data_IF_857125309754
#
_entry.id   IF_857125309754
#
_cell.length_a   1.000
_cell.length_b   1.000
_cell.length_c   1.000
_cell.angle_alpha   90.00
_cell.angle_beta   90.00
_cell.angle_gamma   90.00
#
_symmetry.space_group_name_H-M   'P 1'
#
loop_
_entity.id
_entity.type
_entity.pdbx_description
1 polymer ?
#
# COMPACT_ATOMS: atom_id res chain seq x y z
N UNK A 1 -21.94 -15.05 4.56
CA UNK A 1 -20.94 -15.28 4.82
C UNK A 1 -21.11 -14.52 5.92
N UNK A 2 -21.18 -15.23 6.62
CA UNK A 2 -21.66 -14.01 8.45
C UNK A 2 -20.21 -14.17 9.30
N UNK A 3 -19.35 -12.76 9.21
CA UNK A 3 -18.27 -12.60 10.08
C UNK A 3 -18.55 -12.75 11.27
N UNK A 4 -18.01 -13.34 11.93
CA UNK A 4 -18.21 -14.06 13.08
C UNK A 4 -17.74 -12.64 14.74
N UNK A 5 -17.83 -11.47 14.33
CA UNK A 5 -18.16 -11.05 15.53
C UNK A 5 -19.68 -10.10 15.24
N UNK A 6 -20.50 -9.95 16.29
CA UNK A 6 -21.52 -8.65 16.09
C UNK A 6 -21.67 -7.55 15.92
N UNK A 7 -22.43 -7.61 14.76
CA UNK A 7 -22.76 -5.78 14.34
C UNK A 7 -23.64 -5.33 15.70
N UNK A 8 -23.36 -3.94 16.25
CA UNK A 8 -24.76 -3.24 16.70
C UNK A 8 -25.78 -3.07 15.69
N UNK A 9 -27.01 -2.85 16.11
CA UNK A 9 -27.93 -2.46 15.30
C UNK A 9 -27.64 -1.10 13.95
N UNK A 10 -27.06 -0.74 14.69
CA UNK A 10 -26.67 0.90 13.87
C UNK A 10 -25.01 0.79 12.97
N UNK A 11 -24.76 -0.03 13.44
CA UNK A 11 -23.58 -0.63 12.38
C UNK A 11 -24.32 -1.62 11.13
N UNK A 12 -25.57 -2.28 11.37
CA UNK A 12 -26.12 -3.40 10.71
C UNK A 12 -26.48 -2.34 9.65
N UNK A 13 -27.09 -0.71 9.58
CA UNK A 13 -27.70 0.17 9.13
C UNK A 13 -26.97 0.32 8.30
N UNK A 14 -25.62 1.15 8.70
CA UNK A 14 -24.42 1.64 7.42
C UNK A 14 -23.94 0.34 6.77
N UNK A 15 -23.68 -1.17 6.92
CA UNK A 15 -23.34 -1.41 6.22
C UNK A 15 -24.32 -2.03 4.78
N UNK A 16 -25.49 -1.56 5.10
CA UNK A 16 -26.84 -1.61 3.86
C UNK A 16 -26.95 -0.75 3.19
N UNK A 17 -25.67 0.64 3.29
CA UNK A 17 -25.98 1.45 2.27
C UNK A 17 -25.34 1.16 0.78
N UNK A 18 -26.54 1.66 0.15
CA UNK A 18 -26.66 1.74 -1.25
C UNK A 18 -25.37 2.50 -2.16
N UNK A 19 -24.66 3.03 -1.15
CA UNK A 19 -23.31 4.01 -1.86
C UNK A 19 -22.16 2.92 -1.62
N UNK A 20 -21.89 1.75 -1.05
CA UNK A 20 -20.89 0.99 -0.46
C UNK A 20 -20.65 0.15 -2.21
N UNK A 21 -19.78 -0.28 -2.51
CA UNK A 21 -19.52 -0.91 -3.69
C UNK A 21 -20.54 -2.59 -3.05
N UNK A 22 -20.48 -3.11 -4.25
CA UNK A 22 -21.08 -4.77 -3.91
C UNK A 22 -20.28 -5.52 -3.96
N UNK A 23 -19.78 -6.43 -2.73
CA UNK A 23 -18.94 -7.66 -2.12
C UNK A 23 -18.44 -7.98 -3.57
N UNK A 24 -19.27 -8.68 -4.59
CA UNK A 24 -18.82 -9.23 -5.51
C UNK A 24 -18.13 -8.44 -6.84
N UNK A 25 -18.17 -7.46 -7.13
CA UNK A 25 -17.40 -6.41 -8.57
C UNK A 25 -17.09 -5.26 -8.59
N UNK A 26 -17.11 -4.98 -7.11
CA UNK A 26 -16.42 -3.44 -6.72
C UNK A 26 -15.75 -3.31 -5.97
N UNK A 27 -15.86 -3.96 -4.55
CA UNK A 27 -15.15 -3.98 -3.32
C UNK A 27 -13.99 -3.85 -4.39
N UNK A 28 -12.66 -3.12 -3.10
CA UNK A 28 -11.23 -3.32 -3.59
C UNK A 28 -11.06 -3.99 -3.14
N UNK A 29 -10.08 -5.20 -3.55
CA UNK A 29 -9.45 -6.53 -3.21
C UNK A 29 -8.20 -6.51 -2.21
N UNK A 30 -7.51 -6.67 -1.43
CA UNK A 30 -6.23 -7.56 -1.02
C UNK A 30 -5.94 -8.30 -1.06
N UNK A 31 -4.58 -8.65 -1.72
CA UNK A 31 -4.01 -9.79 -2.25
C UNK A 31 -2.60 -9.73 -0.91
N UNK A 32 -2.90 -10.94 -0.08
CA UNK A 32 -1.69 -11.48 0.76
C UNK A 32 -0.61 -11.42 -0.14
N UNK A 33 -0.50 -12.05 -1.20
CA UNK A 33 0.79 -12.66 -2.41
C UNK A 33 1.40 -11.83 -2.47
N UNK A 34 0.95 -10.60 -2.64
CA UNK A 34 1.22 -8.93 -3.50
C UNK A 34 1.50 -7.88 -2.10
N UNK A 35 1.60 -8.32 -1.03
CA UNK A 35 1.40 -7.12 0.74
C UNK A 35 1.50 -5.90 -0.18
N UNK A 36 2.54 -5.57 -0.75
CA UNK A 36 3.04 -4.14 -1.44
C UNK A 36 1.55 -3.10 -1.73
N UNK A 37 0.35 -3.72 -1.82
CA UNK A 37 -0.93 -3.27 -2.25
C UNK A 37 -1.78 -2.91 -1.06
N UNK A 38 -1.29 -3.32 -0.20
CA UNK A 38 -1.94 -3.34 1.26
C UNK A 38 -2.13 -1.58 1.66
N UNK A 39 -1.13 -0.86 2.04
CA UNK A 39 -1.66 0.46 1.92
C UNK A 39 -2.65 1.00 0.84
N UNK A 40 -2.14 0.77 -0.34
CA UNK A 40 -3.14 1.53 -1.28
C UNK A 40 -4.52 1.11 -0.91
N UNK A 41 -5.08 -0.06 -0.82
CA UNK A 41 -6.16 -0.75 -0.67
C UNK A 41 -7.00 -0.17 0.85
N UNK A 42 -6.10 -0.26 1.93
CA UNK A 42 -6.53 0.60 3.04
C UNK A 42 -7.06 2.13 2.88
N UNK A 43 -5.89 2.67 1.63
CA UNK A 43 -6.72 4.06 1.14
C UNK A 43 -8.35 4.06 0.63
N UNK A 44 -8.16 3.31 -0.32
CA UNK A 44 -9.39 2.95 -1.17
C UNK A 44 -10.29 2.68 -0.30
N UNK A 45 -10.25 1.77 0.59
CA UNK A 45 -11.49 1.56 1.68
C UNK A 45 -11.83 2.59 2.77
N UNK A 46 -10.83 3.19 3.05
CA UNK A 46 -11.20 4.35 3.50
C UNK A 46 -12.17 5.69 2.71
N UNK A 47 -11.70 5.68 1.53
CA UNK A 47 -12.45 6.11 0.49
C UNK A 47 -13.79 6.26 0.19
N UNK A 48 -13.89 4.60 0.26
CA UNK A 48 -15.35 4.17 0.21
C UNK A 48 -16.20 4.48 1.74
N UNK A 49 -15.51 4.68 2.99
CA UNK A 49 -16.45 4.75 3.99
C UNK A 49 -16.71 6.46 4.58
N UNK A 50 -15.33 6.93 3.49
CA UNK A 50 -15.88 8.72 3.89
C UNK A 50 -17.17 8.63 2.45
N UNK A 51 -17.31 8.17 1.38
CA UNK A 51 -18.34 8.50 0.24
C UNK A 51 -19.88 7.71 0.93
N UNK A 52 -19.49 6.91 1.44
CA UNK A 52 -20.88 6.17 2.33
C UNK A 52 -21.01 6.97 3.71
N UNK A 53 -20.69 7.29 4.58
CA UNK A 53 -20.62 8.65 5.58
C UNK A 53 -20.50 6.96 6.87
N UNK A 54 -19.62 6.19 6.55
CA UNK A 54 -19.59 4.94 7.66
C UNK A 54 -18.74 5.39 8.92
N UNK A 55 -19.10 5.72 9.92
CA UNK A 55 -18.68 6.17 11.39
C UNK A 55 -17.98 5.37 12.29
N UNK A 56 -19.28 3.89 12.49
CA UNK A 56 -18.57 2.84 13.90
C UNK A 56 -17.61 2.05 13.06
N UNK A 57 -16.88 1.94 14.19
CA UNK A 57 -15.30 1.07 13.61
C UNK A 57 -15.77 -0.07 13.40
N UNK A 58 -17.36 -0.88 13.98
CA UNK A 58 -17.34 -2.79 13.95
C UNK A 58 -18.00 -2.41 12.39
N UNK A 59 -17.78 -1.52 11.98
CA UNK A 59 -18.93 -1.36 10.30
C UNK A 59 -17.61 -1.26 9.45
N UNK A 60 -16.66 -0.36 9.49
CA UNK A 60 -15.32 -0.37 8.76
C UNK A 60 -14.12 -1.65 8.98
N UNK A 61 -14.46 -2.22 10.24
CA UNK A 61 -13.62 -3.55 10.16
C UNK A 61 -14.40 -4.83 9.85
N UNK A 62 -15.75 -4.63 9.80
CA UNK A 62 -16.49 -6.24 8.81
C UNK A 62 -16.51 -5.56 7.47
N UNK A 63 -16.61 -4.52 6.93
CA UNK A 63 -16.52 -3.67 5.44
C UNK A 63 -15.05 -4.58 5.00
N UNK A 64 -14.16 -4.20 5.96
CA UNK A 64 -12.39 -4.01 4.96
C UNK A 64 -12.61 -5.91 5.44
N UNK A 65 -12.59 -6.19 6.16
CA UNK A 65 -12.55 -8.04 6.80
C UNK A 65 -13.49 -8.42 5.14
N UNK A 66 -14.82 -8.38 4.55
CA UNK A 66 -15.09 -9.11 3.97
C UNK A 66 -14.85 -8.38 2.54
N UNK A 67 -13.91 -7.37 2.21
CA UNK A 67 -13.68 -7.22 1.12
C UNK A 67 -12.20 -7.75 0.68
N UNK A 68 -11.51 -8.95 1.67
CA UNK A 68 -10.56 -9.51 1.75
C UNK A 68 -10.79 -10.81 1.27
N UNK A 69 -10.03 -11.46 0.51
CA UNK A 69 -9.84 -12.84 0.35
C UNK A 69 -10.38 -13.69 1.47
N UNK A 70 -10.67 -14.45 1.37
CA UNK A 70 -11.55 -16.09 2.44
C UNK A 70 -10.69 -16.29 3.53
N UNK A 71 -9.48 -16.52 2.80
CA UNK A 71 -8.06 -17.24 3.18
C UNK A 71 -7.49 -16.07 4.58
N UNK A 72 -7.29 -15.30 3.73
CA UNK A 72 -6.89 -13.86 4.58
C UNK A 72 -7.48 -13.31 5.53
N UNK A 73 -8.92 -13.49 5.27
CA UNK A 73 -9.99 -13.18 6.11
C UNK A 73 -9.64 -13.84 7.40
N UNK A 74 -9.81 -15.07 7.31
CA UNK A 74 -9.57 -16.19 8.37
C UNK A 74 -8.36 -15.85 9.34
N UNK A 75 -7.17 -15.20 8.80
CA UNK A 75 -6.43 -15.56 9.30
C UNK A 75 -6.41 -14.16 10.38
N UNK A 76 -7.34 -13.04 10.05
CA UNK A 76 -7.03 -11.78 10.62
C UNK A 76 -7.85 -11.86 11.47
N UNK A 77 -9.30 -12.39 11.44
CA UNK A 77 -10.44 -13.13 12.57
C UNK A 77 -9.88 -13.59 13.72
N UNK A 78 -8.73 -14.79 13.32
CA UNK A 78 -8.10 -14.95 14.69
C UNK A 78 -7.74 -14.13 15.65
N UNK A 79 -7.52 -13.01 15.07
CA UNK A 79 -6.89 -12.28 15.69
C UNK A 79 -7.69 -11.14 16.78
N UNK A 80 -7.22 -11.17 18.38
CA UNK A 80 -8.11 -10.30 19.16
C UNK A 80 -8.28 -8.80 19.26
N UNK A 81 -6.99 -8.49 17.94
CA UNK A 81 -6.93 -7.39 18.34
C UNK A 81 -7.80 -6.39 17.01
N UNK A 82 -7.87 -7.44 15.79
CA UNK A 82 -8.94 -7.05 15.39
C UNK A 82 -10.67 -7.32 15.13
N UNK A 83 -10.71 -8.22 16.23
CA UNK A 83 -12.00 -8.64 16.33
C UNK A 83 -12.59 -7.67 17.54
N UNK A 84 -11.74 -7.05 18.53
CA UNK A 84 -12.11 -6.42 19.66
C UNK A 84 -11.21 -4.63 19.75
N UNK A 85 -10.87 -4.64 18.73
CA UNK A 85 -10.19 -2.98 18.87
C UNK A 85 -10.88 -2.61 17.60
N UNK A 86 -10.34 -1.03 17.83
CA UNK A 86 -10.95 0.14 17.28
C UNK A 86 -10.24 0.06 15.46
N UNK A 87 -11.20 0.20 14.56
CA UNK A 87 -10.33 0.53 13.01
C UNK A 87 -9.24 1.07 13.20
N UNK A 88 -8.61 1.87 13.93
CA UNK A 88 -7.18 1.99 14.32
C UNK A 88 -6.21 1.14 14.32
N UNK A 89 -7.05 0.24 15.40
CA UNK A 89 -5.76 -0.62 15.77
C UNK A 89 -5.84 -1.98 14.83
N UNK A 90 -7.12 -1.90 14.25
CA UNK A 90 -7.13 -3.24 12.72
C UNK A 90 -5.60 -2.64 12.03
N UNK A 91 -5.96 -1.64 11.52
CA UNK A 91 -5.06 -1.32 10.53
C UNK A 91 -3.42 -1.64 10.67
N UNK A 92 -3.11 -0.50 12.62
CA UNK A 92 -1.88 -0.99 13.05
C UNK A 92 -1.73 -2.26 12.83
N UNK A 93 -2.70 -3.56 13.40
CA UNK A 93 -2.12 -4.62 13.15
C UNK A 93 -2.03 -5.68 11.63
N UNK A 94 -2.63 -4.99 10.56
CA UNK A 94 -2.70 -5.50 9.51
C UNK A 94 -1.17 -4.76 9.21
N UNK A 95 -0.66 -3.79 9.24
CA UNK A 95 0.62 -3.08 8.58
C UNK A 95 1.90 -3.88 9.70
N UNK A 96 1.52 -4.55 10.91
CA UNK A 96 2.42 -4.75 11.28
C UNK A 96 2.90 -6.15 10.83
N UNK A 97 1.57 -7.33 10.53
CA UNK A 97 1.58 -8.41 9.69
C UNK A 97 1.97 -8.26 8.15
N UNK A 98 1.66 -7.26 7.56
CA UNK A 98 2.47 -6.89 6.07
C UNK A 98 3.72 -5.67 6.05
N UNK A 99 4.90 -5.80 7.16
CA UNK A 99 6.36 -5.06 7.03
C UNK A 99 6.59 -4.56 5.75
N UNK A 100 6.40 -5.64 4.56
CA UNK A 100 6.63 -5.53 3.37
C UNK A 100 5.60 -3.88 2.21
N UNK A 101 4.31 -4.00 3.21
CA UNK A 101 3.40 -2.81 2.63
C UNK A 101 3.80 -1.80 3.34
N UNK A 102 4.34 -1.72 4.75
CA UNK A 102 4.95 -0.07 5.29
C UNK A 102 6.05 -0.13 4.99
N UNK A 103 7.02 -0.51 4.06
CA UNK A 103 8.27 -0.38 3.63
C UNK A 103 7.92 0.27 2.20
N UNK A 104 6.39 0.14 1.48
CA UNK A 104 5.92 1.01 0.03
C UNK A 104 6.05 2.33 0.38
N UNK A 105 5.50 2.84 1.56
CA UNK A 105 5.10 4.37 2.03
C UNK A 105 6.08 5.19 2.65
N UNK A 106 7.54 4.42 3.09
CA UNK A 106 8.24 4.79 3.77
C UNK A 106 9.31 5.18 2.66
N UNK A 107 9.21 3.61 1.69
CA UNK A 107 10.56 3.79 0.84
C UNK A 107 11.31 2.52 1.50
N UNK A 108 11.97 2.04 0.50
CA UNK A 108 13.32 0.53 0.81
C UNK A 108 14.20 0.91 0.13
N UNK A 109 15.55 0.62 0.57
CA UNK A 109 16.79 0.54 -0.12
C UNK A 109 16.43 -0.68 -0.93
N UNK A 110 15.70 -1.42 -0.70
CA UNK A 110 15.96 -2.76 -1.68
C UNK A 110 15.17 -2.36 -2.76
N UNK A 111 13.89 -1.84 -2.43
CA UNK A 111 13.19 -1.13 -3.91
C UNK A 111 13.86 -0.45 -4.64
N UNK A 112 14.10 0.67 -3.98
CA UNK A 112 14.95 1.65 -4.64
C UNK A 112 15.96 1.36 -5.83
N UNK A 113 16.98 -0.29 -4.81
CA UNK A 113 18.11 -1.28 -5.73
C UNK A 113 17.02 -1.79 -6.60
N UNK A 114 16.14 -2.40 -6.80
CA UNK A 114 15.40 -3.01 -7.87
C UNK A 114 14.93 -2.25 -8.84
N UNK A 115 14.37 -0.96 -8.81
CA UNK A 115 14.28 0.09 -9.62
C UNK A 115 15.60 0.49 -10.11
N UNK A 116 16.81 0.08 -9.74
CA UNK A 116 17.92 0.97 -10.54
C UNK A 116 18.11 -0.44 -11.42
N UNK A 117 17.81 -1.45 -10.65
CA UNK A 117 18.52 -2.78 -11.80
C UNK A 117 17.56 -3.24 -13.29
N UNK A 118 16.25 -3.33 -12.99
CA UNK A 118 15.40 -3.27 -13.58
C UNK A 118 15.15 -2.00 -14.87
N UNK A 119 16.09 -1.41 -14.56
CA UNK A 119 15.99 -0.29 -15.22
C UNK A 119 17.26 -0.04 -16.32
N UNK A 120 18.23 -0.72 -15.59
CA UNK A 120 19.59 -0.35 -16.11
C UNK A 120 19.96 -0.33 -17.67
N UNK A 121 21.04 -0.07 -17.67
CA UNK A 121 21.41 0.45 -19.06
C UNK A 121 20.65 1.05 -19.95
N UNK A 122 20.35 2.02 -19.60
CA UNK A 122 19.76 3.38 -20.14
C UNK A 122 20.88 4.12 -21.01
N UNK A 123 20.18 4.28 -22.20
CA UNK A 123 20.86 5.00 -23.56
C UNK A 123 20.86 6.63 -23.21
N UNK A 124 21.94 7.45 -23.57
CA UNK A 124 21.11 9.07 -23.53
C UNK A 124 20.10 9.02 -24.91
N UNK A 125 20.60 8.32 -25.62
CA UNK A 125 19.16 8.38 -26.90
C UNK A 125 17.85 8.11 -26.57
N UNK A 126 17.50 7.02 -25.36
CA UNK A 126 16.39 5.87 -24.75
C UNK A 126 15.62 7.19 -23.64
N UNK A 127 15.23 8.68 -24.46
CA UNK A 127 14.51 9.51 -23.91
C UNK A 127 13.18 9.26 -22.32
N UNK A 128 12.19 8.26 -23.61
CA UNK A 128 11.24 8.24 -23.06
C UNK A 128 11.79 7.32 -21.43
N UNK A 129 12.55 6.11 -21.47
CA UNK A 129 12.81 5.21 -20.64
C UNK A 129 13.86 5.98 -19.44
N UNK A 130 14.58 7.23 -19.85
CA UNK A 130 15.30 7.96 -19.12
C UNK A 130 14.30 9.40 -18.07
N UNK A 131 12.79 9.87 -18.90
CA UNK A 131 12.02 10.29 -18.37
C UNK A 131 11.05 9.13 -17.42
N UNK A 132 10.54 7.89 -17.96
CA UNK A 132 10.47 7.30 -17.12
C UNK A 132 11.17 6.70 -15.27
N UNK A 133 12.29 6.45 -15.55
CA UNK A 133 13.37 6.46 -14.62
C UNK A 133 13.55 7.55 -13.40
N UNK A 134 13.34 8.27 -14.57
CA UNK A 134 13.85 9.71 -13.36
C UNK A 134 12.19 10.19 -12.06
N UNK A 135 11.20 9.71 -13.17
CA UNK A 135 9.92 9.94 -12.21
C UNK A 135 9.57 9.28 -11.66
N UNK A 136 9.74 7.58 -11.58
CA UNK A 136 10.49 6.61 -10.51
C UNK A 136 11.02 6.48 -9.18
N UNK A 137 12.49 6.78 -10.16
CA UNK A 137 13.24 6.79 -8.91
C UNK A 137 13.19 7.96 -7.99
N UNK A 138 12.86 9.79 -8.64
CA UNK A 138 12.78 10.66 -7.67
C UNK A 138 11.44 10.35 -6.44
N UNK A 139 10.13 9.61 -6.89
CA UNK A 139 9.10 9.04 -6.28
C UNK A 139 9.94 7.85 -4.68
N UNK A 140 10.77 7.61 -5.28
CA UNK A 140 11.28 6.17 -4.07
C UNK A 140 12.33 6.98 -3.51
N UNK A 141 13.01 7.71 -4.19
CA UNK A 141 14.18 8.20 -3.39
C UNK A 141 13.92 9.28 -2.74
N UNK A 142 12.82 9.93 -2.86
CA UNK A 142 12.53 11.13 -2.04
C UNK A 142 11.57 10.62 -0.85
N UNK A 143 11.15 9.23 -0.60
CA UNK A 143 10.32 8.43 0.65
C UNK A 143 11.78 8.74 1.61
N UNK A 144 12.56 7.68 1.10
CA UNK A 144 14.11 7.21 1.95
C UNK A 144 14.86 8.82 2.34
N UNK A 145 14.47 9.83 1.65
CA UNK A 145 14.91 11.40 2.19
C UNK A 145 14.29 11.97 3.15
N UNK A 146 12.93 11.80 3.56
CA UNK A 146 12.19 12.36 4.46
C UNK A 146 12.71 11.56 5.69
N UNK A 147 12.42 12.67 6.88
CA UNK A 147 13.24 12.23 7.83
C UNK A 147 12.13 11.04 8.74
N UNK A 148 12.62 10.18 8.98
CA UNK A 148 14.16 9.95 9.15
C UNK A 148 14.88 9.40 7.84
N UNK A 149 15.72 10.08 7.63
CA UNK A 149 16.58 10.28 6.24
C UNK A 149 17.26 9.26 6.24
N UNK A 150 17.05 7.62 5.23
CA UNK A 150 17.69 6.73 5.37
C UNK A 150 18.86 6.90 3.94
N UNK A 151 18.54 7.17 3.35
CA UNK A 151 19.15 8.07 1.65
C UNK A 151 19.49 9.45 1.73
N UNK A 152 20.96 9.44 1.75
CA UNK A 152 21.74 10.85 1.51
C UNK A 152 21.39 11.13 -0.16
N UNK A 153 21.21 12.55 -0.42
CA UNK A 153 21.76 12.76 -1.70
C UNK A 153 22.83 12.27 -2.41
N UNK A 154 23.86 12.64 -1.81
CA UNK A 154 25.42 12.00 -2.83
C UNK A 154 25.33 10.61 -2.40
N UNK A 155 24.45 9.69 -2.01
CA UNK A 155 23.91 8.56 -2.36
C UNK A 155 22.97 7.78 -3.55
N UNK A 156 22.17 8.80 -3.08
CA UNK A 156 20.95 8.87 -4.16
C UNK A 156 21.14 9.07 -5.94
N UNK A 157 22.62 10.15 -5.69
CA UNK A 157 23.04 10.55 -6.81
C UNK A 157 23.94 8.89 -7.58
N UNK A 158 24.52 8.49 -6.67
CA UNK A 158 24.94 7.17 -7.10
C UNK A 158 24.42 5.83 -7.58
N UNK A 159 23.14 6.21 -6.45
CA UNK A 159 21.85 4.91 -7.30
C UNK A 159 21.62 5.29 -8.47
N UNK A 160 21.28 6.46 -8.86
CA UNK A 160 20.91 7.30 -10.21
C UNK A 160 21.75 6.86 -11.08
N UNK A 161 22.70 7.13 -11.14
CA UNK A 161 23.96 6.89 -12.20
C UNK A 161 24.38 5.78 -12.58
N UNK A 162 24.12 4.38 -11.42
CA UNK A 162 23.84 2.96 -11.75
C UNK A 162 22.93 2.66 -12.89
N UNK A 163 21.79 3.09 -13.37
CA UNK A 163 20.99 2.81 -13.82
C UNK A 163 21.45 3.40 -15.88
N UNK A 164 22.43 4.75 -15.50
CA UNK A 164 22.69 4.69 -17.12
C UNK A 164 23.52 3.64 -17.92
N UNK A 165 24.14 3.79 -19.05
CA UNK A 165 24.55 2.80 -19.70
C UNK A 165 26.45 3.80 -19.42
N UNK A 166 27.36 3.57 -20.12
CA UNK A 166 28.91 3.65 -19.52
C UNK A 166 29.16 5.27 -20.25
N UNK A 167 28.68 5.13 -21.41
CA UNK A 167 28.65 6.17 -22.26
C UNK A 167 28.25 7.76 -21.99
N UNK A 168 26.97 7.45 -21.50
CA UNK A 168 25.87 8.10 -21.12
C UNK A 168 26.37 9.25 -19.47
N UNK A 169 27.03 8.53 -18.66
CA UNK A 169 27.84 8.66 -17.53
C UNK A 169 28.80 9.49 -17.83
N UNK A 170 29.55 9.15 -18.61
CA UNK A 170 30.82 9.81 -19.00
C UNK A 170 31.08 11.22 -19.84
N UNK A 171 29.43 11.55 -19.74
CA UNK A 171 29.21 12.83 -20.38
C UNK A 171 28.67 13.71 -19.61
N UNK A 172 28.64 13.66 -18.11
CA UNK A 172 27.71 13.88 -17.37
C UNK A 172 28.04 14.45 -16.01
#
# INVERSE_FOLDING_TARGET
MSLPFTLGTEAQAEIKSDKLPAISKKAPEFNKDVPNNLVPWLAQVERHFVVADIKKDESKKFLALSWMEYHTMQEWIANDTVKTGTWAQMKEALLKGYPESSNHERGSKARLWQLVEDSSLIPRRAYQRLVAYIRAFNLESSKLMKSPAILSNSDAIKYFLHALDDKFKDQI
#
